data_IF_013045415110
#
_entry.id   IF_013045415110
#
_cell.length_a   1.000
_cell.length_b   1.000
_cell.length_c   1.000
_cell.angle_alpha   90.00
_cell.angle_beta   90.00
_cell.angle_gamma   90.00
#
_symmetry.space_group_name_H-M   'P 1'
#
loop_
_entity.id
_entity.type
_entity.pdbx_description
1 polymer ?
#
# COMPACT_ATOMS: atom_id res chain seq x y z
N UNK A 1 -7.32 -5.08 11.77
CA UNK A 1 -6.25 -5.59 11.04
C UNK A 1 -5.62 -7.12 11.87
N UNK A 2 -5.33 -8.27 11.33
CA UNK A 2 -4.65 -9.88 11.91
C UNK A 2 -3.73 -9.27 12.42
N UNK A 3 -3.44 -9.58 13.51
CA UNK A 3 -2.09 -9.41 14.48
C UNK A 3 -0.62 -9.25 13.84
N UNK A 4 -0.65 -10.48 13.05
CA UNK A 4 0.60 -10.71 12.33
C UNK A 4 0.51 -9.66 11.08
N UNK A 5 0.20 -8.95 10.81
CA UNK A 5 -0.18 -7.68 9.52
C UNK A 5 0.52 -6.52 10.44
N UNK A 6 -0.07 -6.17 11.61
CA UNK A 6 -0.10 -5.02 12.52
C UNK A 6 1.77 -5.52 12.60
N UNK A 7 2.32 -6.53 13.30
CA UNK A 7 3.51 -6.96 13.28
C UNK A 7 4.76 -6.47 12.69
N UNK A 8 4.17 -7.12 11.29
CA UNK A 8 5.05 -7.32 10.00
C UNK A 8 5.38 -5.40 9.55
N UNK A 9 4.24 -4.55 9.60
CA UNK A 9 4.54 -3.24 8.96
C UNK A 9 5.39 -2.03 10.01
N UNK A 10 5.80 -2.36 11.50
CA UNK A 10 6.06 -1.42 12.20
C UNK A 10 8.05 -2.04 12.16
N UNK A 11 8.76 -1.29 12.20
CA UNK A 11 10.28 -1.05 11.79
C UNK A 11 10.68 -2.25 13.13
N UNK A 12 11.68 -2.92 12.98
CA UNK A 12 12.96 -3.71 13.96
C UNK A 12 13.29 -2.68 14.79
N UNK A 13 13.90 -2.71 16.32
CA UNK A 13 14.47 -1.70 16.94
C UNK A 13 16.05 -1.51 16.31
N UNK A 14 16.61 -2.53 15.58
CA UNK A 14 18.05 -2.39 15.20
C UNK A 14 17.70 -2.44 13.29
N UNK A 15 17.15 -1.93 12.55
CA UNK A 15 16.69 -2.33 11.36
C UNK A 15 17.67 -1.16 11.04
N UNK A 16 18.01 -1.68 9.97
CA UNK A 16 19.09 -1.09 9.18
C UNK A 16 18.60 -1.25 7.63
N UNK A 17 18.43 -0.26 6.59
CA UNK A 17 17.78 -0.05 5.69
C UNK A 17 19.02 -0.69 4.37
N UNK A 18 18.94 -1.48 3.75
CA UNK A 18 19.56 -1.81 2.45
C UNK A 18 20.18 -0.86 1.72
N UNK A 19 21.97 -0.79 1.64
CA UNK A 19 22.86 0.06 1.17
C UNK A 19 23.13 -0.43 0.22
N UNK A 20 23.17 0.42 -1.14
CA UNK A 20 23.02 0.34 -2.73
C UNK A 20 22.66 1.39 -3.26
N UNK A 21 23.63 0.86 -5.01
CA UNK A 21 23.73 2.46 -5.80
C UNK A 21 22.14 3.13 -5.55
N UNK A 22 22.27 3.90 -5.58
CA UNK A 22 20.86 4.95 -5.52
C UNK A 22 19.97 5.19 -6.94
N UNK A 23 21.00 5.52 -8.09
CA UNK A 23 20.54 4.94 -9.59
C UNK A 23 19.43 4.01 -9.76
N UNK A 24 20.15 2.84 -9.21
CA UNK A 24 19.47 1.49 -9.47
C UNK A 24 18.74 1.01 -8.53
N UNK A 25 18.34 1.57 -7.30
CA UNK A 25 17.50 1.84 -6.19
C UNK A 25 15.89 2.35 -6.93
N UNK A 26 16.70 3.80 -7.56
CA UNK A 26 15.49 4.65 -8.23
C UNK A 26 15.44 3.88 -8.99
N UNK A 27 15.72 3.43 -10.31
CA UNK A 27 15.21 2.86 -11.27
C UNK A 27 13.96 1.14 -10.82
N UNK A 28 14.42 0.18 -9.82
CA UNK A 28 14.07 -0.19 -9.38
C UNK A 28 12.90 -0.24 -8.82
N UNK A 29 12.97 1.06 -7.86
CA UNK A 29 11.62 1.68 -6.92
C UNK A 29 10.50 2.12 -8.21
N UNK A 30 11.24 2.69 -9.19
CA UNK A 30 9.58 2.84 -9.91
C UNK A 30 8.90 1.74 -11.09
N UNK A 31 10.15 0.19 -11.24
CA UNK A 31 9.48 -0.92 -11.55
C UNK A 31 8.36 -0.86 -10.48
N UNK A 32 9.29 -1.37 -9.55
CA UNK A 32 8.16 -2.08 -8.61
C UNK A 32 7.10 -1.47 -7.98
N UNK A 33 6.96 -0.05 -8.52
CA UNK A 33 5.67 0.83 -7.86
C UNK A 33 4.62 0.72 -8.89
N UNK A 34 5.11 0.19 -10.32
CA UNK A 34 4.09 -0.39 -11.39
C UNK A 34 3.87 -1.42 -11.55
N UNK A 35 4.46 -2.29 -10.76
CA UNK A 35 4.72 -3.91 -10.95
C UNK A 35 3.20 -4.19 -9.97
N UNK A 36 1.96 -4.99 -11.25
CA UNK A 36 1.18 -5.46 -10.44
C UNK A 36 0.87 -6.80 -10.16
N UNK A 37 2.75 -7.65 -9.83
CA UNK A 37 2.49 -9.15 -9.50
C UNK A 37 2.80 -8.95 -8.24
N UNK A 38 3.37 -7.79 -7.58
CA UNK A 38 3.26 -7.85 -6.32
C UNK A 38 2.21 -7.94 -4.95
N UNK A 39 0.86 -7.38 -5.77
CA UNK A 39 -0.08 -7.88 -4.79
C UNK A 39 -0.66 -9.02 -5.25
N UNK A 40 -1.51 -9.87 -4.37
CA UNK A 40 -2.43 -11.14 -4.24
C UNK A 40 -4.18 -10.62 -5.22
N UNK A 41 -3.66 -8.78 -5.57
CA UNK A 41 -5.09 -8.10 -6.09
C UNK A 41 -4.74 -7.54 -7.28
N UNK A 42 -3.53 -8.02 -8.06
CA UNK A 42 -3.42 -7.41 -9.15
C UNK A 42 -3.49 -5.83 -9.41
N UNK A 43 -3.37 -5.14 -7.88
CA UNK A 43 -3.08 -3.80 -7.44
C UNK A 43 -1.31 -3.65 -7.80
N UNK A 44 -1.26 -2.46 -8.38
CA UNK A 44 0.36 -1.78 -7.96
C UNK A 44 -0.07 -0.38 -6.69
N UNK A 45 1.11 0.24 -6.74
CA UNK A 45 1.43 1.14 -6.17
C UNK A 45 0.63 2.33 -7.03
N UNK A 46 1.21 2.69 -8.42
CA UNK A 46 0.73 3.43 -9.47
C UNK A 46 -0.86 3.06 -9.45
N UNK A 47 -1.50 1.58 -9.46
CA UNK A 47 -3.06 1.59 -9.65
C UNK A 47 -3.73 3.00 -8.91
N UNK A 48 -3.09 3.37 -7.56
CA UNK A 48 -3.61 4.12 -6.59
C UNK A 48 -3.04 5.90 -6.78
N UNK A 49 -1.83 5.63 -6.78
CA UNK A 49 -0.53 6.66 -6.85
C UNK A 49 -0.33 7.41 -8.16
N UNK A 50 -0.83 7.29 -8.91
CA UNK A 50 -0.53 7.76 -10.58
C UNK A 50 -0.69 9.28 -10.49
N UNK A 51 0.29 9.82 -10.96
CA UNK A 51 0.28 11.78 -10.75
C UNK A 51 -0.02 11.99 -9.40
N UNK A 52 0.64 11.24 -7.95
CA UNK A 52 0.55 11.42 -6.70
C UNK A 52 -0.84 11.60 -6.19
N UNK A 53 -2.37 10.98 -7.22
CA UNK A 53 -3.69 11.18 -6.51
C UNK A 53 -3.45 9.81 -5.29
N UNK A 54 -4.43 9.58 -4.65
CA UNK A 54 -4.92 9.11 -3.31
C UNK A 54 -3.33 9.49 -2.15
N UNK A 55 -2.70 10.54 -2.24
CA UNK A 55 -1.92 10.69 -1.46
C UNK A 55 -2.37 12.23 -0.47
N UNK A 56 -2.19 11.82 0.75
CA UNK A 56 -3.02 12.78 1.68
C UNK A 56 -1.83 14.16 1.53
N UNK A 57 -2.54 15.42 1.77
CA UNK A 57 -1.83 16.62 1.89
C UNK A 57 -0.82 16.63 3.30
N UNK A 58 -0.70 15.36 4.01
CA UNK A 58 0.27 15.14 5.07
C UNK A 58 1.47 14.25 4.41
N UNK A 59 1.40 13.48 2.99
CA UNK A 59 2.50 13.30 2.45
C UNK A 59 3.36 14.17 2.29
N UNK A 60 3.47 15.55 2.17
CA UNK A 60 4.05 16.38 1.82
C UNK A 60 4.96 17.17 2.80
N UNK A 61 4.55 16.23 4.43
CA UNK A 61 5.12 16.37 5.89
C UNK A 61 6.28 15.57 5.36
N UNK A 62 7.80 16.32 6.02
CA UNK A 62 8.62 15.04 6.49
C UNK A 62 8.12 13.81 7.75
N UNK A 63 8.87 12.88 7.23
CA UNK A 63 8.88 11.44 7.93
C UNK A 63 9.28 11.30 9.11
N UNK A 64 9.13 10.98 10.34
CA UNK A 64 7.89 10.17 10.61
C UNK A 64 7.09 11.47 10.79
N UNK A 65 5.53 11.41 10.13
CA UNK A 65 4.22 12.03 10.75
C UNK A 65 3.15 11.28 11.03
N UNK A 66 2.14 11.65 11.66
CA UNK A 66 0.75 10.47 11.38
C UNK A 66 -0.02 10.58 9.77
N UNK A 67 -0.16 9.32 9.97
CA UNK A 67 -0.98 8.63 8.72
C UNK A 67 -2.12 8.85 9.08
N UNK A 68 -3.35 9.06 8.95
CA UNK A 68 -4.91 8.43 9.16
C UNK A 68 -5.06 7.30 8.76
N UNK A 69 -4.63 6.38 7.93
CA UNK A 69 -4.25 4.98 7.50
C UNK A 69 -4.07 4.16 8.59
N UNK A 70 -2.70 4.27 8.74
CA UNK A 70 -1.66 4.13 10.24
C UNK A 70 -2.52 3.79 11.69
N UNK A 71 -2.29 5.38 11.89
CA UNK A 71 -3.43 5.51 12.93
C UNK A 71 -4.88 4.53 12.92
N UNK A 72 -5.67 4.22 12.54
CA UNK A 72 -6.92 3.96 12.76
C UNK A 72 -7.15 2.55 12.35
N UNK A 73 -6.44 1.66 11.64
CA UNK A 73 -6.12 0.55 10.93
C UNK A 73 -4.81 -0.45 11.72
N UNK A 74 -4.10 0.41 12.04
CA UNK A 74 -2.85 -0.21 12.61
C UNK A 74 -1.90 0.18 13.84
N UNK A 75 -2.91 1.35 14.67
CA UNK A 75 -2.37 1.88 15.80
C UNK A 75 -1.04 2.91 16.10
N UNK A 76 -0.79 3.08 15.09
CA UNK A 76 0.43 4.16 14.86
C UNK A 76 0.17 5.21 14.77
N UNK A 77 0.66 5.57 15.57
CA UNK A 77 0.66 7.50 15.98
C UNK A 77 1.43 8.14 14.88
N UNK A 78 2.33 7.98 14.75
CA UNK A 78 3.27 8.31 13.57
C UNK A 78 3.99 7.13 12.95
N UNK A 79 4.43 7.17 11.54
CA UNK A 79 5.24 5.91 10.55
C UNK A 79 6.18 6.69 9.90
N UNK A 80 7.11 5.65 9.61
CA UNK A 80 8.00 6.31 8.64
C UNK A 80 7.76 5.93 7.50
N UNK A 81 8.15 6.52 6.23
CA UNK A 81 8.20 6.04 5.01
C UNK A 81 7.88 4.67 4.43
N UNK A 82 8.94 3.94 4.93
CA UNK A 82 8.66 2.43 4.54
C UNK A 82 8.10 1.62 5.62
N UNK A 83 7.81 2.10 6.39
CA UNK A 83 6.72 1.77 7.65
C UNK A 83 5.28 1.89 6.66
N UNK A 84 4.76 3.07 6.08
CA UNK A 84 3.53 3.33 5.22
C UNK A 84 3.73 2.82 4.15
N UNK A 85 4.68 2.21 3.54
CA UNK A 85 5.04 1.40 2.04
C UNK A 85 4.70 -0.27 2.38
N UNK A 86 4.98 -0.49 3.95
CA UNK A 86 4.84 -2.21 4.50
C UNK A 86 3.38 -1.99 4.45
N UNK A 87 2.64 -1.07 5.42
CA UNK A 87 1.25 -0.44 5.15
C UNK A 87 0.27 -0.97 4.17
N UNK A 88 1.17 -0.33 2.99
CA UNK A 88 0.37 -0.32 1.46
C UNK A 88 0.52 -1.95 0.87
N UNK A 89 1.18 -2.20 1.49
CA UNK A 89 1.67 -3.74 1.01
C UNK A 89 0.75 -4.96 1.96
N UNK A 90 0.26 -4.44 2.97
CA UNK A 90 -0.40 -5.73 3.87
C UNK A 90 -1.87 -5.30 3.51
N UNK A 91 -2.21 -3.89 3.85
CA UNK A 91 -3.64 -3.49 3.90
C UNK A 91 -4.34 -3.64 2.27
N UNK A 92 -3.94 -2.24 1.34
CA UNK A 92 -4.92 -2.38 -0.16
C UNK A 92 -4.02 -3.49 -0.80
N UNK A 93 -2.55 -4.06 -1.20
CA UNK A 93 -2.48 -5.04 -1.81
C UNK A 93 -2.31 -6.23 -1.46
N UNK A 94 -2.74 -6.38 -0.70
CA UNK A 94 -3.43 -8.08 0.23
C UNK A 94 -1.85 -9.10 0.39
N UNK A 95 -0.92 -8.25 0.32
CA UNK A 95 0.19 -9.28 -0.31
C UNK A 95 0.95 -9.16 1.52
N UNK A 96 2.18 -9.99 1.76
CA UNK A 96 3.05 -10.14 2.88
C UNK A 96 3.67 -8.26 2.51
N UNK A 97 4.23 -8.23 3.94
CA UNK A 97 5.20 -7.15 4.28
C UNK A 97 6.66 -7.39 3.36
N UNK A 98 7.56 -6.94 2.69
CA UNK A 98 8.65 -6.56 2.21
C UNK A 98 9.36 -7.04 2.72
N UNK A 99 10.74 -8.50 2.48
CA UNK A 99 11.80 -7.85 4.01
C UNK A 99 12.38 -6.07 4.49
N UNK A 100 12.57 -6.51 5.51
CA UNK A 100 13.19 -4.92 6.20
C UNK A 100 14.46 -4.90 5.53
N UNK A 101 15.55 -5.37 5.25
CA UNK A 101 16.58 -5.47 4.52
C UNK A 101 16.70 -5.57 3.59
N UNK A 102 15.59 -5.61 2.72
CA UNK A 102 15.74 -6.03 1.01
C UNK A 102 15.92 -4.94 0.17
N UNK A 103 16.52 -5.25 -0.27
CA UNK A 103 16.69 -4.17 -2.18
C UNK A 103 15.31 -3.91 -2.23
N UNK A 104 14.64 -4.26 -2.64
CA UNK A 104 12.96 -4.03 -2.68
C UNK A 104 12.61 -3.31 -1.68
N UNK A 105 12.31 -3.04 -0.71
CA UNK A 105 11.89 -2.37 0.04
C UNK A 105 12.89 -1.05 0.46
N UNK A 106 14.09 -1.19 0.31
CA UNK A 106 15.05 0.28 0.24
C UNK A 106 14.50 1.12 -1.24
N UNK A 107 14.74 0.11 -1.95
CA UNK A 107 14.12 0.58 -3.93
C UNK A 107 13.14 1.73 -3.56
N UNK A 108 11.63 0.77 -3.49
CA UNK A 108 10.39 1.41 -3.41
C UNK A 108 10.29 2.47 -2.39
N UNK A 109 11.12 2.42 -1.47
CA UNK A 109 11.08 3.33 -0.18
C UNK A 109 11.89 4.93 -0.94
N UNK A 110 13.03 4.22 -1.71
CA UNK A 110 13.85 5.56 -2.63
C UNK A 110 12.72 6.03 -3.64
N UNK A 111 12.14 5.66 -4.19
CA UNK A 111 11.14 6.21 -5.49
C UNK A 111 10.26 6.90 -4.56
N UNK A 112 9.32 6.36 -3.90
CA UNK A 112 8.10 7.26 -3.28
C UNK A 112 8.86 8.30 -2.33
N UNK A 113 9.78 8.23 -1.92
CA UNK A 113 10.74 9.76 -1.41
C UNK A 113 11.16 11.01 -2.41
N UNK A 114 11.28 10.15 -3.61
CA UNK A 114 11.34 11.23 -4.72
C UNK A 114 9.86 11.75 -5.02
N UNK A 115 8.84 10.65 -5.05
CA UNK A 115 7.65 11.53 -5.39
C UNK A 115 7.14 12.82 -4.23
N UNK A 116 7.43 12.64 -3.33
CA UNK A 116 7.27 13.45 -2.17
C UNK A 116 8.02 14.56 -2.29
N UNK A 117 9.75 14.56 -3.00
CA UNK A 117 9.85 15.87 -3.28
C UNK A 117 9.05 16.68 -4.51
N UNK A 118 8.27 16.53 -5.20
CA UNK A 118 7.73 16.84 -6.31
C UNK A 118 6.36 17.15 -5.82
N UNK A 119 5.40 16.62 -4.88
CA UNK A 119 4.46 16.15 -4.17
C UNK A 119 4.02 18.18 -4.14
N UNK A 120 3.16 18.55 -4.47
CA UNK A 120 2.39 19.62 -4.10
C UNK A 120 1.32 19.26 -3.46
N UNK A 121 0.57 19.36 -2.94
CA UNK A 121 -0.68 19.10 -1.93
C UNK A 121 -1.51 20.29 -2.81
N UNK A 122 -2.71 19.76 -3.42
CA UNK A 122 -3.92 20.55 -4.34
C UNK A 122 -4.50 21.03 -2.77
N UNK A 123 -4.85 22.49 -2.85
CA UNK A 123 -5.50 22.99 -1.74
C UNK A 123 -6.81 23.08 -1.89
N UNK A 124 -7.18 22.75 -2.83
CA UNK A 124 -8.95 22.40 -3.19
C UNK A 124 -9.20 20.47 -2.43
N UNK A 125 -8.33 19.89 -2.61
CA UNK A 125 -8.15 18.59 -2.28
C UNK A 125 -8.25 18.34 -0.66
N UNK A 126 -8.15 19.10 0.14
CA UNK A 126 -8.49 19.23 1.04
C UNK A 126 -10.27 19.27 1.68
N UNK A 127 -10.80 19.90 0.43
CA UNK A 127 -12.55 20.19 0.54
C UNK A 127 -13.17 19.00 0.09
N UNK A 128 -12.66 18.00 -0.62
CA UNK A 128 -13.39 16.68 -1.09
C UNK A 128 -14.04 15.92 -0.44
N UNK A 129 -14.95 15.53 -0.17
CA UNK A 129 -15.96 14.12 0.91
C UNK A 129 -15.31 13.16 0.28
N UNK A 130 -15.03 13.03 -0.89
CA UNK A 130 -14.69 11.46 -1.51
C UNK A 130 -13.35 11.01 -1.20
N UNK A 131 -12.64 11.94 -0.66
CA UNK A 131 -11.35 11.29 0.46
C UNK A 131 -11.67 10.30 1.41
N UNK A 132 -12.79 10.42 2.26
CA UNK A 132 -13.26 9.92 3.50
C UNK A 132 -14.01 8.95 2.73
N UNK A 133 -14.43 8.60 1.81
CA UNK A 133 -14.45 6.95 0.72
C UNK A 133 -13.92 6.39 0.32
N UNK A 134 -13.02 6.14 0.86
CA UNK A 134 -11.64 5.31 -0.10
C UNK A 134 -12.62 3.85 -0.65
N UNK A 135 -12.65 4.05 -1.60
CA UNK A 135 -13.57 2.72 -2.44
C UNK A 135 -12.92 1.70 -2.22
N UNK A 136 -11.28 1.70 -2.24
CA UNK A 136 -10.45 0.57 -2.14
C UNK A 136 -10.50 0.32 -0.20
N UNK A 137 -11.01 0.69 0.11
CA UNK A 137 -11.59 0.52 1.40
C UNK A 137 -12.62 -0.35 1.77
N UNK A 138 -14.14 -0.04 0.86
CA UNK A 138 -15.11 -0.19 0.67
C UNK A 138 -15.17 -2.08 -0.30
N UNK A 139 -15.20 -3.12 0.51
CA UNK A 139 -15.40 -4.31 -0.18
C UNK A 139 -15.52 -4.54 -1.83
N UNK A 140 -14.35 -5.24 -2.12
CA UNK A 140 -14.02 -6.16 -3.25
C UNK A 140 -15.32 -6.48 -3.89
N UNK A 141 -15.68 -5.70 -4.83
CA UNK A 141 -17.28 -6.04 -5.42
C UNK A 141 -16.85 -7.64 -6.40
N UNK A 142 -15.86 -7.62 -7.02
CA UNK A 142 -15.55 -9.21 -7.87
C UNK A 142 -15.34 -10.61 -6.41
N UNK A 143 -16.69 -9.99 -5.20
CA UNK A 143 -16.93 -10.90 -4.70
C UNK A 143 -18.46 -11.88 -4.54
N UNK A 144 -19.06 -10.30 -5.73
CA UNK A 144 -20.43 -11.11 -6.40
C UNK A 144 -20.61 -12.63 -6.92
N UNK A 145 -20.95 -13.49 -6.32
CA UNK A 145 -21.44 -14.39 -6.53
C UNK A 145 -21.18 -15.17 -8.36
N UNK A 146 -20.67 -16.05 -8.01
CA UNK A 146 -20.17 -16.33 -9.53
C UNK A 146 -21.04 -17.57 -9.74
N UNK A 147 -22.08 -17.41 -11.09
CA UNK A 147 -23.28 -17.59 -11.16
C UNK A 147 -23.14 -19.17 -11.84
N UNK A 148 -21.84 -19.67 -11.76
CA UNK A 148 -21.90 -20.90 -12.98
C UNK A 148 -21.21 -22.05 -11.70
N UNK A 149 -21.21 -21.66 -10.60
CA UNK A 149 -21.02 -22.96 -9.66
C UNK A 149 -22.54 -23.92 -9.31
N UNK A 150 -23.66 -23.10 -9.31
CA UNK A 150 -24.70 -24.30 -9.04
C UNK A 150 -25.05 -25.34 -10.12
N UNK A 151 -24.65 -26.55 -10.32
CA UNK A 151 -25.08 -27.56 -10.94
C UNK A 151 -24.38 -29.17 -10.64
N UNK A 152 -24.42 -29.32 -9.38
CA UNK A 152 -24.41 -30.37 -9.49
C UNK A 152 -25.68 -30.84 -8.45
N UNK A 153 -25.79 -32.07 -9.06
CA UNK A 153 -27.01 -32.89 -8.86
C UNK A 153 -27.61 -32.89 -7.62
N UNK A 154 -28.82 -33.48 -7.47
CA UNK A 154 -29.58 -34.47 -7.04
C UNK A 154 -30.32 -35.83 -7.14
N UNK A 155 -29.61 -36.89 -7.73
CA UNK A 155 -29.87 -38.21 -7.78
C UNK A 155 -31.31 -38.08 -7.05
N UNK A 156 -32.63 -38.84 -7.91
CA UNK A 156 -33.31 -39.97 -7.50
C UNK A 156 -34.77 -39.88 -8.49
N UNK A 157 -35.60 -41.22 -8.44
CA UNK A 157 -36.42 -41.42 -8.81
C UNK A 157 -36.84 -41.15 -10.28
N UNK A 158 -36.83 -42.45 -11.49
CA UNK A 158 -37.54 -43.59 -10.79
C UNK A 158 -37.33 -44.64 -12.49
#
# INVERSE_FOLDING_TARGET
MNPCAIKSVKRPADYRPYQGNQAELMAYGEKLYKDTTLSSNGLSCATCHQGGNLFQASFAKAYPHEVAMAKNQFGMSQVFLDEMVQICMVAPMATKALGWESKELAAITTYVASLQTGFSPNPCAAKNPCAAKNPCAAKNPCVAKNPCAAKAAPCAAK
#
